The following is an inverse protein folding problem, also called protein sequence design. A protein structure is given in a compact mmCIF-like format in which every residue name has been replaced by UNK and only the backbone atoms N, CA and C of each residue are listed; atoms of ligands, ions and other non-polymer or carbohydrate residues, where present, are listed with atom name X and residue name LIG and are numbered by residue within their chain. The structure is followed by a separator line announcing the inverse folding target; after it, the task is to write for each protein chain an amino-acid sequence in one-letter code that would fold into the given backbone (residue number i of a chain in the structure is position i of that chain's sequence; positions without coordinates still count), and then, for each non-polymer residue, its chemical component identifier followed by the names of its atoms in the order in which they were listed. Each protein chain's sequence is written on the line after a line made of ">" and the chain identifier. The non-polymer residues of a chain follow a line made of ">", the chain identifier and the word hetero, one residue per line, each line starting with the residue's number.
data_IF_698802025598
#
_entry.id   IF_698802025598
#
_cell.length_a   1.000
_cell.length_b   1.000
_cell.length_c   1.000
_cell.angle_alpha   90.00
_cell.angle_beta   90.00
_cell.angle_gamma   90.00
#
_symmetry.space_group_name_H-M   'P 1'
#
loop_
_entity.id
_entity.type
_entity.pdbx_description
1 polymer ?
#
# COMPACT_ATOMS: atom_id res chain seq x y z
N UNK A 1 11.63 14.54 5.32
CA UNK A 1 11.41 13.50 4.12
C UNK A 1 11.46 12.42 5.27
N UNK A 2 10.70 11.39 4.93
CA UNK A 2 10.15 10.13 5.77
C UNK A 2 10.22 8.82 4.40
N UNK A 3 10.65 7.54 4.49
CA UNK A 3 10.49 7.05 3.39
C UNK A 3 9.43 5.64 3.89
N UNK A 4 8.45 5.22 2.67
CA UNK A 4 7.43 4.18 3.21
C UNK A 4 7.09 3.27 2.33
N UNK A 5 7.78 1.74 2.65
CA UNK A 5 7.41 1.11 1.47
C UNK A 5 5.87 0.60 1.60
N UNK A 6 4.98 -0.24 0.65
CA UNK A 6 4.16 -0.48 0.96
C UNK A 6 4.42 -2.11 0.23
N UNK A 7 3.93 -3.64 0.56
CA UNK A 7 4.55 -4.69 -0.05
C UNK A 7 3.34 -5.90 0.11
N UNK A 8 3.34 -6.36 -0.70
CA UNK A 8 2.36 -7.79 -0.92
C UNK A 8 3.53 -8.82 -0.49
N UNK A 9 5.08 -8.65 -0.59
CA UNK A 9 5.66 -9.65 0.15
C UNK A 9 5.85 -10.80 -0.50
N UNK A 10 5.42 -12.14 -0.53
CA UNK A 10 4.99 -13.24 -1.06
C UNK A 10 3.84 -13.29 -1.31
N UNK A 11 2.90 -12.25 -1.16
CA UNK A 11 1.59 -12.83 -1.15
C UNK A 11 0.96 -13.02 -3.19
N UNK A 12 -0.35 -13.78 -3.43
CA UNK A 12 -0.81 -13.84 -4.28
C UNK A 12 -1.26 -12.44 -5.18
N UNK A 13 -1.84 -12.38 -6.52
CA UNK A 13 -1.94 -11.20 -7.21
C UNK A 13 -2.97 -10.15 -6.25
N UNK A 14 -4.15 -10.97 -5.80
CA UNK A 14 -5.06 -10.36 -4.37
C UNK A 14 -3.57 -9.48 -3.51
N UNK A 15 -3.17 -9.60 -2.96
CA UNK A 15 -1.73 -9.24 -2.45
C UNK A 15 -1.61 -7.54 -3.05
N UNK A 16 -0.92 -7.80 -4.47
CA UNK A 16 -0.74 -7.18 -5.28
C UNK A 16 -1.52 -5.86 -5.66
N UNK A 17 -3.08 -6.29 -5.57
CA UNK A 17 -4.23 -5.29 -5.97
C UNK A 17 -4.05 -4.57 -5.02
N UNK A 18 -4.10 -5.10 -3.17
CA UNK A 18 -4.20 -4.43 -2.07
C UNK A 18 -3.20 -3.39 -2.04
N UNK A 19 -1.81 -3.40 -2.69
CA UNK A 19 -0.77 -2.61 -2.50
C UNK A 19 -1.70 -1.68 -3.37
N UNK A 20 -2.05 -1.74 -4.51
CA UNK A 20 -2.18 -0.51 -5.67
C UNK A 20 -3.23 0.30 -4.52
N UNK A 21 -4.28 -0.35 -4.11
CA UNK A 21 -5.54 0.04 -3.76
C UNK A 21 -5.05 0.79 -2.29
N UNK A 22 -4.20 -0.14 -1.72
CA UNK A 22 -3.47 0.42 -0.19
C UNK A 22 -3.10 2.37 -0.86
N UNK A 23 -2.11 2.33 -1.97
CA UNK A 23 -1.43 3.48 -2.03
C UNK A 23 -2.31 4.39 -2.35
N UNK A 24 -3.59 3.81 -3.48
CA UNK A 24 -4.38 5.01 -3.96
C UNK A 24 -5.25 5.62 -2.57
N UNK A 25 -5.49 5.24 -2.09
CA UNK A 25 -6.02 5.29 -0.48
C UNK A 25 -5.18 6.16 0.33
N UNK A 26 -3.67 5.73 0.70
CA UNK A 26 -3.09 6.61 0.86
C UNK A 26 -2.45 7.79 0.62
N UNK A 27 -2.57 8.04 -0.40
CA UNK A 27 -2.16 9.48 -1.77
C UNK A 27 -3.09 9.88 -1.26
N UNK A 28 -5.06 9.77 -1.07
CA UNK A 28 -6.01 10.12 -0.95
C UNK A 28 -5.72 11.07 1.08
N UNK A 29 -5.02 10.21 1.65
CA UNK A 29 -5.47 10.40 3.08
C UNK A 29 -4.41 11.91 3.43
N UNK A 30 -3.28 11.69 2.58
CA UNK A 30 -2.17 12.57 2.52
C UNK A 30 -2.30 13.84 1.75
N UNK A 31 -2.97 14.09 1.17
CA UNK A 31 -3.63 15.28 0.57
C UNK A 31 -4.39 15.89 1.18
N UNK A 32 -5.64 15.33 2.02
CA UNK A 32 -5.86 15.44 3.28
C UNK A 32 -5.49 15.97 4.03
N UNK A 33 -4.59 15.46 4.48
CA UNK A 33 -3.67 15.81 5.93
C UNK A 33 -2.85 16.95 5.61
N UNK A 34 -2.56 17.06 4.41
CA UNK A 34 -1.72 18.76 3.59
C UNK A 34 -0.17 17.81 4.10
N UNK A 35 -0.07 16.60 3.86
CA UNK A 35 0.77 15.49 3.98
C UNK A 35 1.48 15.70 2.20
N UNK A 36 2.66 16.23 2.10
CA UNK A 36 3.10 16.10 0.51
C UNK A 36 3.77 14.29 0.63
N UNK A 37 3.06 13.84 -0.59
CA UNK A 37 3.50 12.39 -0.74
C UNK A 37 3.93 12.30 -2.11
N UNK A 38 5.77 11.45 -2.41
CA UNK A 38 5.84 11.48 -4.12
C UNK A 38 5.88 10.11 -4.07
N UNK A 39 5.51 9.44 -4.93
CA UNK A 39 6.07 7.76 -5.44
C UNK A 39 7.30 8.40 -6.18
N UNK A 40 8.22 7.38 -5.43
CA UNK A 40 9.47 7.36 -5.63
C UNK A 40 9.82 5.88 -6.67
N UNK A 41 9.41 4.90 -6.22
CA UNK A 41 9.25 3.59 -7.35
C UNK A 41 8.37 2.84 -6.93
N UNK A 42 7.97 1.88 -7.83
CA UNK A 42 6.97 0.61 -8.07
C UNK A 42 7.03 -0.16 -8.75
N UNK A 43 7.17 -1.25 -7.89
CA UNK A 43 7.63 -3.08 -8.58
C UNK A 43 5.99 -2.76 -9.14
N UNK A 44 5.36 -3.34 -10.47
CA UNK A 44 4.44 -4.12 -11.07
C UNK A 44 4.48 -5.50 -10.62
N UNK A 45 2.81 -5.28 -10.19
CA UNK A 45 2.11 -7.02 -9.96
C UNK A 45 2.18 -7.85 -11.61
N UNK A 46 1.89 -9.13 -11.29
CA UNK A 46 1.69 -10.25 -12.45
C UNK A 46 0.73 -9.46 -13.53
N UNK A 47 -0.37 -9.06 -12.55
CA UNK A 47 -1.89 -8.82 -13.99
C UNK A 47 -1.78 -6.90 -13.64
N UNK A 48 -2.22 -6.73 -14.94
CA UNK A 48 -2.06 -5.51 -14.99
C UNK A 48 -3.23 -4.20 -13.78
N UNK A 49 -2.65 -3.39 -13.23
CA UNK A 49 -2.96 -2.31 -12.37
C UNK A 49 -2.95 -2.93 -11.07
N UNK A 50 -2.32 -3.61 -10.65
CA UNK A 50 -1.70 -4.18 -9.62
C UNK A 50 -0.16 -3.78 -9.22
N UNK A 51 0.35 -3.75 -8.05
CA UNK A 51 1.81 -3.37 -7.59
C UNK A 51 2.62 -4.54 -7.14
N UNK A 52 2.92 -5.15 -6.80
CA UNK A 52 4.18 -6.25 -5.70
C UNK A 52 4.44 -5.10 -5.03
N UNK A 53 5.28 -3.82 -4.97
CA UNK A 53 5.60 -2.83 -3.79
C UNK A 53 5.14 -1.41 -4.18
N UNK A 54 5.04 -0.60 -3.52
CA UNK A 54 5.58 0.93 -3.77
C UNK A 54 6.78 1.38 -2.61
N UNK A 55 7.59 2.06 -3.05
CA UNK A 55 8.04 2.82 -1.93
C UNK A 55 7.78 4.96 -2.49
N UNK A 56 7.40 5.39 -1.30
CA UNK A 56 7.06 6.64 -1.48
C UNK A 56 8.23 7.85 -0.06
N UNK A 57 7.92 9.11 -0.49
CA UNK A 57 8.12 9.64 0.21
C UNK A 57 7.34 10.58 0.74
N UNK A 58 7.44 10.84 1.99
CA UNK A 58 6.14 11.70 2.87
C UNK A 58 7.24 12.80 3.49
N UNK A 59 6.64 14.31 3.33
CA UNK A 59 7.17 15.49 3.83
C UNK A 59 6.12 16.00 4.16
N UNK A 60 6.46 17.56 4.83
CA UNK A 60 5.49 18.26 5.84
C UNK A 60 5.82 17.83 7.08
N UNK A 61 4.98 18.71 8.16
CA UNK A 61 4.74 18.37 9.88
C UNK A 61 4.06 17.42 9.93
N UNK A 62 3.30 16.68 8.76
CA UNK A 62 2.29 15.59 9.92
C UNK A 62 3.02 14.18 9.23
N UNK A 63 3.81 14.70 8.57
CA UNK A 63 4.66 13.33 7.91
C UNK A 63 4.88 12.09 9.06
N UNK A 64 5.28 12.39 9.60
CA UNK A 64 6.17 11.21 11.64
C UNK A 64 4.79 10.79 11.75
N UNK A 65 3.99 11.57 12.27
CA UNK A 65 2.01 10.95 12.55
C UNK A 65 1.62 10.04 11.82
N UNK A 66 1.80 10.81 10.52
CA UNK A 66 0.82 10.17 9.33
C UNK A 66 1.28 8.83 8.77
N UNK A 67 3.28 9.08 8.76
CA UNK A 67 3.74 7.03 8.60
C UNK A 67 3.36 6.24 9.95
N UNK A 68 3.46 6.70 11.08
CA UNK A 68 3.16 5.88 12.12
C UNK A 68 1.84 5.04 12.66
N UNK A 69 0.58 5.91 11.76
CA UNK A 69 -0.66 5.66 11.56
C UNK A 69 -0.83 4.30 10.73
N UNK A 70 -0.19 4.67 9.28
CA UNK A 70 -0.18 4.10 8.22
C UNK A 70 0.84 2.50 8.73
N UNK A 71 1.54 2.62 9.02
CA UNK A 71 3.19 1.59 9.16
C UNK A 71 2.23 0.38 10.26
N UNK A 72 2.33 -1.06 9.85
CA UNK A 72 2.05 -2.50 10.19
C UNK A 72 1.43 -3.22 9.07
N UNK A 73 0.52 -3.75 9.77
CA UNK A 73 -0.14 -4.82 8.35
C UNK A 73 -1.55 -4.58 8.23
N UNK A 74 -1.66 -4.29 6.70
CA UNK A 74 -3.54 -3.73 6.66
C UNK A 74 -3.88 -5.27 6.02
N UNK A 75 -4.97 -5.40 6.36
CA UNK A 75 -5.72 -6.09 6.11
C UNK A 75 -7.12 -5.82 5.18
N UNK A 76 -6.72 -6.19 3.80
CA UNK A 76 -7.82 -5.75 2.80
C UNK A 76 -9.26 -6.68 2.67
N UNK A 77 -10.51 -6.73 3.09
CA UNK A 77 -11.13 -7.96 3.31
C UNK A 77 -11.99 -7.77 1.79
N UNK A 78 -11.66 -9.14 0.98
CA UNK A 78 -11.91 -8.83 -0.28
C UNK A 78 -12.42 -10.69 -0.84
N UNK A 79 -13.59 -10.58 -1.63
CA UNK A 79 -13.84 -11.99 -2.63
C UNK A 79 -12.52 -11.74 -3.60
N UNK A 80 -11.99 -12.53 -3.63
CA UNK A 80 -10.72 -12.57 -4.63
C UNK A 80 -11.43 -12.23 -6.66
N UNK A 81 -11.04 -11.27 -6.98
CA UNK A 81 -11.73 -10.88 -8.31
C UNK A 81 -11.32 -11.32 -9.11
N UNK A 82 -10.01 -12.56 -8.83
CA UNK A 82 -9.28 -13.31 -9.53
C UNK A 82 -9.31 -14.70 -9.57
N UNK A 83 -9.89 -14.84 -8.79
CA UNK A 83 -10.29 -16.34 -8.67
C UNK A 83 -11.67 -16.37 -7.65
N UNK A 84 -12.88 -16.47 -8.60
CA UNK A 84 -14.40 -16.32 -8.08
C UNK A 84 -15.35 -17.71 -7.10
N UNK A 85 -14.22 -18.36 -7.66
CA UNK A 85 -14.75 -20.01 -6.50
C UNK A 85 -14.14 -20.15 -5.14
N UNK A 86 -12.88 -19.12 -4.90
CA UNK A 86 -11.97 -19.50 -3.89
C UNK A 86 -12.27 -18.89 -2.99
N UNK A 87 -12.88 -19.59 -1.41
CA UNK A 87 -13.37 -18.97 0.06
C UNK A 87 -12.38 -18.21 0.11
N UNK A 88 -11.30 -17.72 0.28
CA UNK A 88 -10.61 -16.61 0.71
C UNK A 88 -10.75 -15.35 0.38
N UNK A 89 -10.58 -14.10 1.49
CA UNK A 89 -11.45 -13.59 1.32
C UNK A 89 -10.19 -12.34 2.15
N UNK A 90 -9.28 -12.79 2.71
CA UNK A 90 -8.35 -11.77 3.55
C UNK A 90 -6.86 -11.64 3.07
N UNK A 91 -6.67 -10.64 2.34
CA UNK A 91 -5.44 -10.31 1.77
C UNK A 91 -4.68 -9.24 3.00
N UNK A 92 -3.26 -9.79 2.85
CA UNK A 92 -2.28 -8.93 4.00
C UNK A 92 -1.77 -8.20 3.31
N UNK A 93 -1.41 -6.65 3.30
CA UNK A 93 -0.09 -5.80 2.94
C UNK A 93 1.01 -5.70 4.17
N UNK A 94 1.71 -5.28 4.07
CA UNK A 94 2.52 -4.71 5.16
C UNK A 94 2.95 -3.41 4.46
N UNK A 95 3.50 -2.38 5.35
CA UNK A 95 3.80 -1.09 5.22
C UNK A 95 5.00 -1.10 6.72
N UNK A 96 6.16 -0.96 6.22
CA UNK A 96 7.42 -0.13 6.75
C UNK A 96 7.78 0.97 6.23
N UNK A 97 7.81 1.90 7.61
CA UNK A 97 9.27 3.14 7.24
C UNK A 97 10.27 2.77 7.55
N UNK A 98 11.47 3.34 6.64
CA UNK A 98 12.85 3.15 6.74
C UNK A 98 13.06 4.79 7.11
N UNK A 99 14.07 4.45 8.19
CA UNK A 99 15.27 5.14 8.86
C UNK A 99 16.39 5.37 8.50
#
# INVERSE_FOLDING_TARGET
>A
MILLQLSSAQGPDECCLAVKKALDCLTKEAAREKVSLTRLETEPGRLPDTLRSALVSLDGEKAMAFSERWCGTLLWICTSPYRPHHGRKNWYVGIGRFS
#
